data_IF_148858167799
#
_entry.id   IF_148858167799
#
_cell.length_a   1.000
_cell.length_b   1.000
_cell.length_c   1.000
_cell.angle_alpha   90.00
_cell.angle_beta   90.00
_cell.angle_gamma   90.00
#
_symmetry.space_group_name_H-M   'P 1'
#
loop_
_entity.id
_entity.type
_entity.pdbx_description
1 polymer ?
#
# COMPACT_ATOMS: atom_id res chain seq x y z
N UNK A 1 -18.53 -13.46 -7.73
CA UNK A 1 -17.77 -12.40 -7.72
C UNK A 1 -17.94 -11.07 -6.65
N UNK A 2 -16.76 -11.34 -6.00
CA UNK A 2 -16.55 -10.62 -4.61
C UNK A 2 -16.14 -8.96 -4.55
N UNK A 3 -16.95 -8.38 -3.91
CA UNK A 3 -16.79 -7.32 -3.72
C UNK A 3 -16.53 -6.83 -2.46
N UNK A 4 -15.12 -6.99 -2.34
CA UNK A 4 -14.82 -6.34 -1.07
C UNK A 4 -15.05 -4.80 -0.36
N UNK A 5 -15.72 -3.98 -0.10
CA UNK A 5 -15.54 -2.91 0.39
C UNK A 5 -16.04 -3.03 1.92
N UNK A 6 -14.85 -2.41 2.79
CA UNK A 6 -14.13 -2.62 3.73
C UNK A 6 -13.84 -1.15 4.38
N UNK A 7 -13.25 -1.81 6.27
CA UNK A 7 -12.67 -0.68 6.52
C UNK A 7 -11.50 -1.42 7.08
N UNK A 8 -10.27 -1.21 6.83
CA UNK A 8 -9.02 -2.52 7.07
C UNK A 8 -8.54 -2.22 8.64
N UNK A 9 -9.86 -1.34 9.30
CA UNK A 9 -9.59 -1.90 10.87
C UNK A 9 -10.90 -2.71 11.67
N UNK A 10 -11.17 -3.23 12.35
CA UNK A 10 -12.23 -3.64 13.08
C UNK A 10 -12.49 -2.47 13.73
N UNK A 11 -13.54 -2.22 13.53
CA UNK A 11 -14.38 -0.92 14.50
C UNK A 11 -15.01 -1.41 15.32
N UNK A 12 -15.44 -2.53 16.04
CA UNK A 12 -15.64 -2.95 17.36
C UNK A 12 -14.41 -2.68 17.85
N UNK A 13 -13.16 -3.10 18.13
CA UNK A 13 -11.94 -2.44 18.59
C UNK A 13 -11.79 -1.36 18.69
N UNK A 14 -11.84 -0.11 17.40
CA UNK A 14 -12.37 1.40 17.37
C UNK A 14 -12.25 1.71 18.37
N UNK A 15 -14.38 1.35 18.58
CA UNK A 15 -15.02 1.66 19.55
C UNK A 15 -14.70 1.52 20.83
N UNK A 16 -14.28 0.71 21.19
CA UNK A 16 -14.07 -0.28 22.55
C UNK A 16 -12.67 0.03 23.47
N UNK A 17 -11.38 -0.49 22.01
CA UNK A 17 -10.12 -0.42 22.92
C UNK A 17 -9.43 0.70 22.17
N UNK A 18 -9.71 1.45 21.06
CA UNK A 18 -9.44 2.75 20.70
C UNK A 18 -8.06 2.10 19.66
N UNK A 19 -7.74 0.70 19.29
CA UNK A 19 -6.79 0.22 18.44
C UNK A 19 -7.41 0.03 16.87
N UNK A 20 -6.46 0.59 16.10
CA UNK A 20 -6.39 0.65 14.95
C UNK A 20 -6.74 2.10 13.90
N UNK A 21 -6.55 3.62 15.20
CA UNK A 21 -6.76 4.86 14.65
C UNK A 21 -5.86 5.42 14.36
N UNK A 22 -4.30 5.21 14.91
CA UNK A 22 -3.29 5.05 14.37
C UNK A 22 -2.35 4.98 12.72
N UNK A 23 -3.57 3.60 12.64
CA UNK A 23 -2.82 3.21 11.01
C UNK A 23 -3.42 4.47 9.53
N UNK A 24 -2.11 4.35 8.84
CA UNK A 24 -1.85 4.96 7.87
C UNK A 24 -2.30 3.46 6.77
N UNK A 25 -3.33 3.82 5.76
CA UNK A 25 -3.71 3.06 4.67
C UNK A 25 -3.21 3.90 3.82
N UNK A 26 -2.50 3.04 2.64
CA UNK A 26 -2.22 3.56 1.49
C UNK A 26 -2.07 2.04 0.40
N UNK A 27 -1.99 2.83 -1.10
CA UNK A 27 -1.87 2.33 -2.03
C UNK A 27 -0.44 3.27 -3.41
N UNK A 28 -0.14 2.09 -3.88
CA UNK A 28 0.69 2.55 -5.01
C UNK A 28 0.10 1.88 -6.25
N UNK A 29 -0.22 2.46 -6.82
CA UNK A 29 -0.93 2.66 -8.61
C UNK A 29 0.34 2.33 -9.40
N UNK A 30 0.30 0.76 -9.61
CA UNK A 30 1.26 -0.01 -10.80
C UNK A 30 0.37 0.61 -12.23
N UNK A 31 -0.79 0.02 -12.32
CA UNK A 31 -1.25 0.14 -13.68
C UNK A 31 -2.54 1.15 -13.57
N UNK A 32 -2.56 2.48 -14.35
CA UNK A 32 -3.33 3.39 -13.75
C UNK A 32 -4.48 3.18 -13.91
N UNK A 33 -5.57 3.87 -13.15
CA UNK A 33 -6.94 2.82 -12.94
C UNK A 33 -7.54 4.27 -14.26
N UNK A 34 -9.46 3.65 -13.56
CA UNK A 34 -10.18 4.45 -14.68
C UNK A 34 -11.58 4.51 -13.84
N UNK A 35 -12.57 5.07 -14.46
CA UNK A 35 -13.81 4.98 -13.70
C UNK A 35 -14.59 3.62 -13.71
N UNK A 36 -14.37 2.87 -14.34
CA UNK A 36 -14.86 1.26 -14.42
C UNK A 36 -13.84 0.26 -13.31
N UNK A 37 -12.70 1.25 -13.14
CA UNK A 37 -11.34 0.04 -12.54
C UNK A 37 -10.61 1.22 -11.65
N UNK A 38 -11.21 1.57 -10.34
CA UNK A 38 -10.36 2.41 -9.48
C UNK A 38 -10.35 2.03 -8.37
N UNK A 39 -10.03 2.95 -6.69
CA UNK A 39 -10.91 2.99 -5.55
C UNK A 39 -12.15 3.80 -5.50
N UNK A 40 -12.70 3.50 -4.58
CA UNK A 40 -14.00 4.16 -4.04
C UNK A 40 -13.57 4.37 -2.58
N UNK A 41 -14.01 5.70 -2.71
CA UNK A 41 -13.80 6.31 -0.82
C UNK A 41 -15.04 6.93 -0.57
N UNK A 42 -14.88 6.65 1.28
CA UNK A 42 -16.23 7.77 1.97
C UNK A 42 -15.49 8.51 2.44
N UNK A 43 -15.01 10.06 1.77
CA UNK A 43 -13.45 10.55 2.40
C UNK A 43 -13.80 11.13 4.12
N UNK A 44 -15.38 11.56 3.86
CA UNK A 44 -15.86 12.30 5.40
C UNK A 44 -15.84 11.38 6.43
N UNK A 45 -15.28 10.18 6.89
CA UNK A 45 -15.30 8.98 7.64
C UNK A 45 -13.95 9.12 7.93
N UNK A 46 -13.24 10.04 8.28
CA UNK A 46 -11.78 9.94 8.55
C UNK A 46 -11.52 10.07 10.00
N UNK A 47 -12.37 10.10 10.42
CA UNK A 47 -11.63 10.38 12.24
C UNK A 47 -12.56 9.64 13.31
N UNK A 48 -12.60 9.12 14.53
CA UNK A 48 -13.30 7.72 15.41
C UNK A 48 -14.28 8.86 15.76
N UNK A 49 -14.58 10.02 15.66
CA UNK A 49 -15.78 10.53 16.25
C UNK A 49 -16.93 10.64 15.39
N UNK A 50 -17.22 10.65 14.12
CA UNK A 50 -17.84 10.60 12.94
C UNK A 50 -18.10 9.13 12.51
N UNK A 51 -16.87 8.11 12.95
CA UNK A 51 -16.61 6.71 12.53
C UNK A 51 -18.14 6.00 13.85
N UNK A 52 -17.89 6.81 14.96
CA UNK A 52 -18.82 6.20 16.08
C UNK A 52 -20.04 6.68 15.79
N UNK A 53 -20.26 8.04 14.87
CA UNK A 53 -21.69 8.37 14.81
C UNK A 53 -22.22 7.36 13.57
N UNK A 54 -21.61 7.50 12.38
CA UNK A 54 -22.44 6.66 11.89
C UNK A 54 -22.55 5.10 12.19
N UNK A 55 -21.89 4.38 12.81
CA UNK A 55 -21.60 3.29 13.87
C UNK A 55 -23.45 3.43 14.79
N UNK A 56 -23.16 4.34 15.40
CA UNK A 56 -24.70 4.80 16.42
C UNK A 56 -25.93 4.25 15.18
N UNK A 57 -25.89 5.14 14.34
CA UNK A 57 -26.96 5.36 13.22
C UNK A 57 -27.41 4.04 12.96
N UNK A 58 -26.08 3.50 12.24
CA UNK A 58 -26.72 2.02 11.40
C UNK A 58 -26.92 1.01 12.45
N UNK A 59 -26.56 0.97 13.47
CA UNK A 59 -26.93 0.17 15.01
C UNK A 59 -28.47 0.19 15.28
N UNK A 60 -29.01 1.62 15.58
CA UNK A 60 -30.04 2.42 15.65
C UNK A 60 -31.24 1.56 14.38
N UNK A 61 -30.54 1.36 13.27
CA UNK A 61 -31.36 0.67 12.39
C UNK A 61 -31.63 -0.57 12.05
N UNK A 62 -30.59 -1.71 13.00
CA UNK A 62 -30.72 -2.77 13.24
C UNK A 62 -29.43 -3.42 12.35
N UNK A 63 -28.77 -2.73 11.90
CA UNK A 63 -27.62 -3.01 11.20
C UNK A 63 -26.57 -3.58 11.99
N UNK A 64 -25.87 -4.82 11.63
CA UNK A 64 -24.91 -5.38 12.62
C UNK A 64 -23.15 -5.36 11.89
N UNK A 65 -22.52 -4.75 13.03
CA UNK A 65 -20.96 -4.92 12.40
C UNK A 65 -20.10 -5.91 12.43
N UNK A 66 -19.42 -6.36 11.53
CA UNK A 66 -18.87 -7.43 11.81
C UNK A 66 -17.92 -7.42 13.13
N UNK A 67 -17.42 -8.96 13.81
CA UNK A 67 -16.30 -8.61 14.51
C UNK A 67 -15.15 -8.87 14.03
N UNK A 68 -14.73 -9.59 12.94
CA UNK A 68 -13.82 -9.59 12.14
C UNK A 68 -12.70 -9.03 12.41
N UNK A 69 -11.36 -9.44 11.78
CA UNK A 69 -9.78 -8.46 11.73
C UNK A 69 -9.96 -7.25 11.10
N UNK A 70 -11.11 -7.17 9.71
CA UNK A 70 -11.30 -6.31 9.21
C UNK A 70 -13.12 -5.93 9.39
N UNK A 71 -13.33 -4.65 9.13
CA UNK A 71 -14.85 -4.58 8.72
C UNK A 71 -15.21 -4.59 7.43
N UNK A 72 -15.98 -5.84 7.26
CA UNK A 72 -16.79 -5.73 5.34
C UNK A 72 -18.07 -5.28 5.50
N UNK A 73 -18.27 -4.30 4.59
CA UNK A 73 -19.33 -3.23 4.41
C UNK A 73 -20.19 -3.86 3.06
N UNK A 74 -21.25 -3.83 3.22
CA UNK A 74 -22.68 -3.78 1.87
C UNK A 74 -22.86 -2.14 1.67
N UNK A 75 -22.59 -1.53 0.51
CA UNK A 75 -22.75 -0.16 0.19
C UNK A 75 -24.65 0.53 0.41
N UNK A 76 -25.37 -0.90 0.08
CA UNK A 76 -26.50 -0.15 0.44
C UNK A 76 -27.20 -0.66 2.01
N UNK A 77 -26.53 -1.22 2.55
CA UNK A 77 -27.05 -1.67 3.97
C UNK A 77 -25.96 -0.69 4.70
N UNK A 78 -24.93 -0.18 4.54
CA UNK A 78 -24.15 -0.26 5.60
C UNK A 78 -23.85 1.51 5.50
N UNK A 79 -24.52 2.43 4.03
CA UNK A 79 -24.08 3.30 3.39
C UNK A 79 -25.48 3.89 2.42
N UNK A 80 -26.14 4.39 3.20
CA UNK A 80 -27.58 4.60 2.22
C UNK A 80 -27.74 6.14 2.01
N UNK A 81 -28.79 6.73 1.46
CA UNK A 81 -29.22 7.86 1.22
C UNK A 81 -29.55 8.93 2.59
N UNK A 82 -29.63 8.17 3.66
CA UNK A 82 -29.71 8.83 5.10
C UNK A 82 -28.34 9.19 5.19
N UNK A 83 -27.08 8.10 5.12
CA UNK A 83 -25.91 8.81 5.55
C UNK A 83 -25.55 9.49 5.15
N UNK A 84 -25.81 9.63 3.66
CA UNK A 84 -25.27 10.75 2.32
C UNK A 84 -25.93 11.67 2.97
N UNK A 85 -26.85 12.10 3.42
CA UNK A 85 -27.69 13.63 3.77
C UNK A 85 -27.07 13.93 5.02
N UNK A 86 -26.64 12.40 6.22
CA UNK A 86 -26.24 13.31 7.48
C UNK A 86 -24.96 13.57 7.61
N UNK A 87 -24.02 13.06 6.82
CA UNK A 87 -22.42 13.35 6.41
C UNK A 87 -21.88 14.13 5.27
N UNK A 88 -23.01 14.46 4.70
CA UNK A 88 -22.72 15.19 3.14
C UNK A 88 -22.04 14.45 2.42
N UNK A 89 -22.28 13.56 2.33
CA UNK A 89 -20.83 12.71 1.47
C UNK A 89 -20.98 11.28 0.77
N UNK A 90 -20.66 10.50 0.01
CA UNK A 90 -21.09 10.28 -0.75
C UNK A 90 -19.59 8.86 -1.73
N UNK A 91 -19.76 7.93 -2.04
CA UNK A 91 -18.59 7.01 -2.70
C UNK A 91 -18.10 7.79 -4.23
N UNK A 92 -16.79 8.35 -3.45
CA UNK A 92 -16.21 9.10 -4.65
C UNK A 92 -15.03 8.12 -5.25
N UNK A 93 -15.17 8.23 -6.52
CA UNK A 93 -14.21 7.17 -7.31
C UNK A 93 -12.61 8.14 -7.69
N UNK A 94 -11.56 7.47 -6.79
CA UNK A 94 -10.70 8.14 -6.91
C UNK A 94 -9.72 7.43 -7.53
N UNK A 95 -9.74 8.25 -8.81
CA UNK A 95 -8.76 7.54 -9.90
C UNK A 95 -7.11 8.33 -9.75
N UNK A 96 -5.87 7.26 -10.08
CA UNK A 96 -4.90 7.04 -10.27
C UNK A 96 -4.76 7.22 -11.43
N UNK A 97 -3.16 7.54 -11.79
CA UNK A 97 -2.63 7.09 -12.79
C UNK A 97 -1.38 6.35 -12.37
N UNK A 98 -0.17 5.76 -13.38
CA UNK A 98 0.69 5.13 -13.04
C UNK A 98 1.60 5.95 -12.28
N UNK A 99 1.82 4.90 -11.24
CA UNK A 99 2.93 5.40 -9.98
C UNK A 99 2.41 6.40 -8.92
N UNK A 100 1.47 6.77 -8.97
CA UNK A 100 0.67 7.81 -8.63
C UNK A 100 0.48 6.81 -7.06
N UNK A 101 0.62 7.79 -5.97
CA UNK A 101 -0.10 6.98 -4.47
C UNK A 101 -0.57 7.67 -3.87
N UNK A 102 -1.70 6.66 -3.27
CA UNK A 102 -2.83 7.14 -2.26
C UNK A 102 -2.35 7.27 -0.93
N UNK A 103 -2.19 8.28 0.41
CA UNK A 103 -2.47 8.01 1.54
C UNK A 103 -3.81 8.44 2.77
N UNK A 104 -4.46 7.49 2.64
CA UNK A 104 -5.55 7.89 3.53
C UNK A 104 -5.50 7.03 5.07
N UNK A 105 -6.50 7.57 5.95
CA UNK A 105 -6.35 7.03 7.34
C UNK A 105 -7.48 5.89 6.84
N UNK A 106 -7.25 4.87 7.94
CA UNK A 106 -7.37 3.33 8.24
C UNK A 106 -9.36 3.38 8.34
N UNK A 107 -9.30 4.12 8.77
CA UNK A 107 -11.05 4.65 9.14
C UNK A 107 -12.00 4.87 8.00
N UNK A 108 -11.23 5.33 6.76
CA UNK A 108 -12.14 5.04 5.70
C UNK A 108 -12.65 4.13 4.82
N UNK A 109 -14.22 4.38 5.16
CA UNK A 109 -15.04 3.31 4.13
C UNK A 109 -14.02 3.39 2.65
N UNK A 110 -13.69 2.28 2.40
CA UNK A 110 -12.99 1.89 0.45
C UNK A 110 -13.69 0.63 0.12
N UNK A 111 -13.16 0.71 -1.36
CA UNK A 111 -13.27 -1.03 -2.02
C UNK A 111 -13.12 -0.93 -2.92
N UNK A 112 -13.13 -1.74 -4.22
CA UNK A 112 -12.88 -1.72 -5.79
C UNK A 112 -14.45 -1.23 -6.08
N UNK A 113 -14.64 0.23 -7.27
CA UNK A 113 -15.38 0.26 -8.38
C UNK A 113 -15.77 -1.51 -8.72
N UNK A 114 -16.95 -1.71 -9.48
CA UNK A 114 -17.16 -3.12 -9.88
C UNK A 114 -17.99 -2.59 -10.83
N UNK A 115 -18.37 -3.79 -11.94
CA UNK A 115 -17.20 -4.51 -12.26
C UNK A 115 -15.85 -4.18 -12.47
N UNK A 116 -14.83 -5.00 -12.39
CA UNK A 116 -13.97 -4.79 -12.96
C UNK A 116 -13.61 -5.18 -14.62
N UNK A 117 -12.90 -3.68 -15.33
CA UNK A 117 -13.38 -4.19 -16.58
C UNK A 117 -12.31 -4.39 -17.10
N UNK A 118 -11.19 -4.22 -16.74
CA UNK A 118 -9.49 -4.57 -16.63
C UNK A 118 -8.68 -5.32 -15.87
N UNK A 119 -7.46 -5.69 -15.66
CA UNK A 119 -6.54 -6.22 -14.79
C UNK A 119 -6.17 -4.45 -14.11
N UNK A 120 -5.80 -4.46 -13.16
CA UNK A 120 -5.53 -3.42 -12.02
C UNK A 120 -4.77 -3.76 -11.25
N UNK A 121 -3.70 -3.26 -11.42
CA UNK A 121 -2.25 -3.85 -10.26
C UNK A 121 -2.05 -2.94 -9.37
N UNK A 122 -2.28 -2.41 -7.72
CA UNK A 122 -2.09 -1.99 -6.83
C UNK A 122 -1.07 -2.90 -5.76
N UNK A 123 0.18 -1.85 -5.03
CA UNK A 123 0.63 -2.19 -4.14
C UNK A 123 0.19 -1.92 -3.08
N UNK A 124 -0.12 -2.39 -1.85
CA UNK A 124 -0.98 -1.97 -0.37
C UNK A 124 -0.02 -1.85 0.16
N UNK A 125 0.42 -0.57 1.05
CA UNK A 125 1.06 -0.45 2.04
C UNK A 125 0.21 0.26 3.01
N UNK A 126 0.29 -0.16 4.40
CA UNK A 126 -0.16 -0.11 5.41
C UNK A 126 0.80 0.10 6.51
N UNK A 127 1.13 1.34 6.88
CA UNK A 127 1.71 1.69 7.98
C UNK A 127 1.19 1.70 9.56
N UNK A 128 1.51 0.49 10.24
CA UNK A 128 0.76 0.42 11.80
C UNK A 128 1.65 1.13 13.07
N UNK A 129 0.64 1.69 13.56
CA UNK A 129 1.47 1.97 15.47
C UNK A 129 2.19 1.51 15.49
N UNK A 130 3.17 1.60 16.10
CA UNK A 130 4.14 0.96 17.11
C UNK A 130 3.44 0.99 18.26
N UNK A 131 3.45 0.15 19.09
CA UNK A 131 2.76 0.43 20.43
C UNK A 131 4.24 0.86 21.37
N UNK A 132 3.93 1.48 22.86
CA UNK A 132 4.33 2.33 23.61
C UNK A 132 5.54 1.02 23.90
N UNK A 133 5.82 -0.55 23.86
CA UNK A 133 6.68 -0.91 24.54
C UNK A 133 7.94 -0.85 23.07
N UNK A 134 7.60 -0.62 21.88
CA UNK A 134 8.44 -0.38 20.79
C UNK A 134 8.48 -1.76 20.38
N UNK A 135 7.96 -2.99 20.42
CA UNK A 135 8.62 -3.90 20.44
C UNK A 135 7.28 -4.87 19.98
N UNK A 136 5.87 -4.43 19.76
CA UNK A 136 4.43 -4.87 19.45
C UNK A 136 4.30 -4.06 18.11
N UNK A 137 3.59 -4.34 16.76
CA UNK A 137 2.94 -3.39 16.29
C UNK A 137 1.75 -3.35 16.83
N UNK A 138 0.98 -2.71 16.45
CA UNK A 138 -0.67 -2.24 16.74
C UNK A 138 -1.43 -3.46 16.05
N UNK A 139 -0.86 -4.31 14.76
CA UNK A 139 -1.61 -5.10 13.65
C UNK A 139 -0.83 -6.00 13.94
N UNK A 140 -0.53 -7.19 14.60
CA UNK A 140 0.80 -8.16 14.85
C UNK A 140 0.72 -8.71 13.73
N UNK A 141 0.75 -8.64 12.82
CA UNK A 141 1.34 -9.56 11.36
C UNK A 141 1.87 -8.68 10.08
N UNK A 142 3.42 -8.90 10.27
CA UNK A 142 4.59 -8.57 9.08
C UNK A 142 5.28 -9.53 9.10
N UNK A 143 5.71 -9.65 7.58
CA UNK A 143 6.94 -9.87 7.92
C UNK A 143 7.83 -9.07 7.61
N UNK A 144 9.45 -9.82 8.33
CA UNK A 144 10.55 -8.79 8.40
C UNK A 144 11.46 -9.11 7.68
N UNK A 145 12.42 -8.05 6.79
CA UNK A 145 13.59 -8.16 5.68
C UNK A 145 14.62 -7.78 6.20
N UNK A 146 15.77 -8.00 5.57
CA UNK A 146 17.28 -7.50 6.37
C UNK A 146 17.28 -6.14 5.31
N UNK A 147 16.91 -5.10 5.96
CA UNK A 147 17.03 -3.60 5.63
C UNK A 147 18.44 -2.70 6.46
N UNK A 148 18.96 -2.49 5.51
CA UNK A 148 20.77 -1.55 5.55
C UNK A 148 20.14 -0.08 5.92
N UNK A 149 19.13 0.48 5.60
CA UNK A 149 18.35 2.04 5.76
C UNK A 149 17.51 1.68 7.51
N UNK A 150 18.57 2.71 8.47
CA UNK A 150 18.27 2.54 9.92
C UNK A 150 16.33 3.26 10.36
N UNK A 151 15.86 3.95 8.66
CA UNK A 151 14.32 4.35 9.33
C UNK A 151 13.38 3.34 8.57
N UNK A 152 14.32 2.62 7.45
CA UNK A 152 13.68 1.13 7.16
C UNK A 152 13.58 -0.16 8.00
N UNK A 153 14.47 0.05 8.74
CA UNK A 153 14.99 -1.01 9.74
C UNK A 153 13.95 -0.83 10.83
N UNK A 154 13.87 0.51 10.95
CA UNK A 154 12.75 1.35 12.29
C UNK A 154 10.90 0.93 11.48
N UNK A 155 10.98 0.81 10.44
CA UNK A 155 9.40 0.54 10.44
C UNK A 155 9.31 -0.55 10.04
N UNK A 156 10.33 -1.63 10.25
CA UNK A 156 9.56 -3.27 10.90
C UNK A 156 10.39 -3.46 12.07
N UNK A 157 10.48 -2.21 12.62
CA UNK A 157 10.54 -2.69 14.24
C UNK A 157 11.67 -3.55 14.95
N UNK A 158 13.40 -3.03 14.01
CA UNK A 158 14.65 -3.41 14.10
C UNK A 158 15.24 -2.37 15.13
N UNK A 159 14.74 -0.77 15.10
CA UNK A 159 15.73 -0.09 15.84
C UNK A 159 14.39 0.93 16.26
N UNK A 160 14.85 1.44 17.25
CA UNK A 160 13.81 2.59 17.80
C UNK A 160 13.92 3.97 16.83
N UNK A 161 12.99 4.66 16.81
CA UNK A 161 13.07 5.94 16.55
C UNK A 161 13.66 7.01 16.78
N UNK A 162 13.91 6.91 18.15
CA UNK A 162 14.91 7.39 19.10
C UNK A 162 16.54 7.47 18.80
N UNK A 163 16.78 6.60 18.20
CA UNK A 163 18.06 6.29 17.76
C UNK A 163 18.48 7.45 16.77
N UNK A 164 19.89 7.82 17.27
CA UNK A 164 20.33 9.28 16.36
C UNK A 164 20.56 8.60 15.07
N UNK A 165 20.70 7.51 14.28
CA UNK A 165 21.50 7.35 13.03
C UNK A 165 19.92 7.38 12.63
N UNK A 166 18.35 6.60 12.82
CA UNK A 166 17.30 7.36 12.60
C UNK A 166 16.89 8.56 12.38
N UNK A 167 16.91 9.51 13.71
CA UNK A 167 16.66 10.79 13.41
C UNK A 167 17.32 11.53 12.30
N UNK A 168 19.13 11.31 12.03
CA UNK A 168 19.89 11.95 11.52
C UNK A 168 19.24 11.45 9.81
N UNK A 169 18.92 9.87 9.51
CA UNK A 169 18.33 9.79 8.34
C UNK A 169 17.21 10.35 7.77
N UNK A 170 15.85 10.13 8.88
CA UNK A 170 15.11 10.74 8.92
C UNK A 170 15.10 12.05 8.42
N UNK A 171 15.94 13.16 9.10
CA UNK A 171 15.89 14.47 8.42
C UNK A 171 16.68 14.59 7.36
N UNK A 172 17.51 13.72 6.49
CA UNK A 172 17.40 13.87 5.23
C UNK A 172 16.73 13.69 4.59
N UNK A 173 15.54 12.94 4.67
CA UNK A 173 14.12 13.16 4.10
C UNK A 173 13.21 13.70 3.93
N UNK A 174 13.39 14.31 5.25
CA UNK A 174 12.44 15.32 5.34
C UNK A 174 12.70 16.98 5.01
N UNK A 175 14.20 16.88 5.05
CA UNK A 175 14.71 18.42 4.63
C UNK A 175 14.91 18.05 3.25
N UNK A 176 14.85 17.29 2.42
CA UNK A 176 14.91 17.17 0.91
C UNK A 176 15.88 18.04 0.16
N UNK A 177 17.33 18.32 0.94
CA UNK A 177 18.19 18.83 0.50
C UNK A 177 18.77 18.70 -0.81
N UNK A 178 19.47 19.11 -1.81
CA UNK A 178 20.34 18.11 -2.83
C UNK A 178 21.24 17.44 -2.19
N UNK A 179 22.07 17.30 -1.51
CA UNK A 179 23.05 15.72 -0.42
C UNK A 179 22.09 15.33 -0.26
N UNK A 180 21.14 15.36 0.66
CA UNK A 180 20.40 14.04 0.55
C UNK A 180 19.59 13.47 -0.37
N UNK A 181 19.10 13.82 -1.67
CA UNK A 181 18.75 13.29 -2.98
C UNK A 181 19.90 12.38 -3.23
N UNK A 182 20.96 13.03 -4.02
CA UNK A 182 22.18 12.35 -4.40
C UNK A 182 22.55 11.31 -3.48
N UNK A 183 22.64 11.40 -2.20
CA UNK A 183 22.74 10.12 -1.14
C UNK A 183 21.76 9.19 -1.56
N UNK A 184 20.54 9.50 -1.57
CA UNK A 184 19.20 8.76 -1.70
C UNK A 184 19.26 7.99 -3.36
N UNK A 185 19.51 8.94 -3.92
CA UNK A 185 20.02 8.26 -5.56
C UNK A 185 20.61 7.07 -5.34
N UNK A 186 21.73 7.24 -4.83
CA UNK A 186 23.18 5.60 -4.15
C UNK A 186 22.53 4.51 -4.17
N UNK A 187 21.22 4.80 -2.77
CA UNK A 187 21.13 3.88 -2.08
C UNK A 187 19.89 3.11 -3.03
N UNK A 188 18.88 4.09 -3.74
CA UNK A 188 17.61 3.42 -4.40
C UNK A 188 19.19 2.98 -5.58
N UNK A 189 19.71 2.94 -6.34
CA UNK A 189 20.66 2.34 -7.10
C UNK A 189 21.28 1.20 -6.75
N UNK A 190 21.55 0.90 -5.37
CA UNK A 190 22.02 -0.50 -4.38
C UNK A 190 20.51 -1.27 -4.54
N UNK A 191 19.84 -0.74 -4.00
CA UNK A 191 18.44 -1.34 -3.51
C UNK A 191 18.02 -2.11 -4.70
N UNK A 192 18.17 -0.77 -6.27
CA UNK A 192 17.83 -1.83 -7.33
C UNK A 192 18.64 -2.55 -7.78
N UNK A 193 19.75 -3.06 -7.79
CA UNK A 193 20.41 -3.92 -8.07
C UNK A 193 20.80 -5.01 -6.98
N UNK A 194 20.60 -4.86 -5.84
CA UNK A 194 20.14 -6.01 -4.91
C UNK A 194 19.20 -6.34 -4.98
N UNK A 195 17.63 -5.86 -5.15
CA UNK A 195 16.32 -6.30 -5.19
C UNK A 195 16.12 -7.31 -7.01
N UNK A 196 16.31 -6.20 -7.82
CA UNK A 196 16.04 -6.74 -8.98
C UNK A 196 16.20 -8.13 -8.99
N UNK A 197 17.75 -9.00 -8.52
CA UNK A 197 18.08 -9.79 -9.18
C UNK A 197 17.26 -11.13 -8.12
N UNK A 198 16.40 -10.78 -6.75
CA UNK A 198 15.67 -11.76 -6.07
C UNK A 198 14.65 -11.64 -6.61
N UNK A 199 13.92 -10.46 -7.24
CA UNK A 199 12.81 -10.45 -7.43
C UNK A 199 12.07 -11.21 -8.73
N UNK A 200 13.33 -11.29 -9.60
CA UNK A 200 13.38 -11.93 -10.67
C UNK A 200 13.60 -13.48 -10.46
N UNK A 201 14.42 -13.90 -9.60
CA UNK A 201 14.37 -15.14 -9.17
C UNK A 201 12.68 -15.68 -8.40
N UNK A 202 12.31 -14.96 -7.76
CA UNK A 202 11.02 -15.18 -7.46
C UNK A 202 9.87 -15.44 -8.24
N UNK A 203 9.92 -14.20 -9.43
CA UNK A 203 8.88 -14.27 -10.48
C UNK A 203 9.34 -15.97 -11.18
N UNK A 204 10.46 -16.10 -11.39
CA UNK A 204 10.92 -17.66 -12.46
C UNK A 204 10.36 -18.50 -10.95
N UNK A 205 10.21 -18.57 -9.96
CA UNK A 205 9.75 -19.40 -9.05
C UNK A 205 8.83 -20.27 -9.38
N UNK A 206 7.69 -18.51 -8.91
CA UNK A 206 6.76 -18.68 -8.80
C UNK A 206 5.67 -19.14 -10.39
N UNK A 207 6.32 -18.56 -11.46
CA UNK A 207 6.30 -18.99 -12.52
C UNK A 207 6.25 -20.74 -12.58
N UNK A 208 7.22 -21.40 -11.88
CA UNK A 208 7.21 -22.45 -11.83
C UNK A 208 6.91 -23.56 -11.29
N UNK A 209 6.00 -22.69 -10.29
CA UNK A 209 5.35 -23.58 -9.33
C UNK A 209 3.92 -23.17 -9.76
N UNK A 210 3.38 -22.15 -10.40
CA UNK A 210 2.25 -22.19 -10.41
C UNK A 210 1.88 -22.38 -11.92
N UNK A 211 2.82 -22.43 -12.62
CA UNK A 211 2.92 -22.75 -14.04
C UNK A 211 2.06 -21.71 -14.93
N UNK A 212 0.91 -22.19 -16.09
CA UNK A 212 0.11 -21.46 -16.19
C UNK A 212 -0.98 -20.37 -15.42
N UNK A 213 -1.09 -20.80 -14.18
CA UNK A 213 -1.71 -19.82 -13.25
C UNK A 213 -0.54 -19.26 -12.83
N UNK A 214 0.55 -18.79 -13.32
CA UNK A 214 1.15 -18.17 -12.47
C UNK A 214 0.66 -16.33 -12.25
N UNK A 215 1.18 -15.48 -11.48
CA UNK A 215 0.15 -14.26 -11.39
C UNK A 215 1.23 -13.61 -12.55
N UNK A 216 2.58 -14.14 -12.40
CA UNK A 216 2.92 -13.44 -13.73
C UNK A 216 3.01 -14.07 -15.13
N UNK A 217 2.45 -14.59 -15.21
CA UNK A 217 2.08 -15.36 -16.75
C UNK A 217 0.83 -14.94 -17.02
N UNK A 218 0.12 -14.82 -16.10
CA UNK A 218 -1.60 -13.87 -16.23
C UNK A 218 -1.31 -12.61 -16.77
N UNK A 219 -0.21 -11.79 -15.98
CA UNK A 219 -0.29 -10.25 -16.34
C UNK A 219 0.61 -10.35 -17.54
N UNK A 220 1.26 -11.28 -17.96
CA UNK A 220 2.38 -10.74 -19.63
C UNK A 220 1.24 -11.26 -20.24
N UNK A 221 0.60 -12.54 -20.37
CA UNK A 221 -0.49 -12.46 -21.43
C UNK A 221 -1.91 -11.84 -21.58
N UNK A 222 -1.75 -10.79 -20.76
CA UNK A 222 -2.99 -9.59 -20.67
C UNK A 222 -2.73 -8.10 -21.18
N UNK A 223 -1.51 -8.42 -20.97
CA UNK A 223 -1.01 -7.38 -21.94
C UNK A 223 -0.35 -6.91 -23.23
N UNK A 224 0.18 -8.23 -23.74
CA UNK A 224 0.48 -8.66 -25.56
C UNK A 224 -0.77 -8.31 -26.26
N UNK A 225 -2.05 -8.19 -25.69
CA UNK A 225 -3.05 -7.32 -26.83
C UNK A 225 -3.59 -5.82 -26.70
N UNK A 226 -2.71 -5.46 -25.63
CA UNK A 226 -2.91 -3.82 -25.40
C UNK A 226 -1.49 -3.18 -25.49
N UNK A 227 -0.85 -2.71 -26.06
CA UNK A 227 0.41 -1.79 -26.42
C UNK A 227 2.02 -1.91 -26.06
N UNK A 228 2.55 -2.73 -26.49
CA UNK A 228 4.13 -3.01 -26.39
C UNK A 228 4.44 -1.41 -25.72
N UNK A 229 5.29 -1.66 -24.51
CA UNK A 229 6.71 -0.57 -24.97
C UNK A 229 7.66 -1.60 -25.10
N UNK A 230 8.74 -1.28 -25.74
CA UNK A 230 9.78 -2.07 -26.17
C UNK A 230 10.72 -2.53 -24.10
N UNK A 231 11.16 -3.52 -24.17
CA UNK A 231 11.66 -3.45 -23.29
C UNK A 231 13.29 -2.93 -23.17
N UNK A 232 13.93 -2.38 -22.15
CA UNK A 232 14.69 -1.40 -22.11
C UNK A 232 16.22 -2.72 -22.59
N UNK A 233 16.53 -2.47 -24.07
CA UNK A 233 17.64 -2.62 -24.32
C UNK A 233 18.68 -2.47 -23.59
N UNK A 234 19.82 -3.04 -22.77
CA UNK A 234 21.05 -3.25 -22.59
C UNK A 234 21.83 -2.91 -23.23
N UNK A 235 22.96 -1.84 -23.61
CA UNK A 235 23.86 -1.75 -24.42
C UNK A 235 24.91 -2.45 -23.88
N UNK A 236 25.16 -3.60 -24.30
CA UNK A 236 26.49 -4.50 -23.97
C UNK A 236 27.61 -3.62 -24.15
N UNK A 237 27.36 -2.37 -23.55
CA UNK A 237 29.25 -1.66 -23.70
C UNK A 237 29.98 -2.02 -23.42
N UNK A 238 31.28 -3.08 -24.26
CA UNK A 238 32.16 -3.25 -23.93
C UNK A 238 32.99 -2.87 -22.99
N UNK A 239 33.60 -3.38 -22.46
CA UNK A 239 34.60 -3.44 -21.41
C UNK A 239 35.40 -4.55 -22.24
N UNK A 240 36.36 -4.13 -23.07
CA UNK A 240 37.27 -4.70 -23.44
C UNK A 240 38.52 -4.48 -22.28
N UNK A 241 39.18 -5.23 -21.28
CA UNK A 241 40.60 -4.57 -20.75
C UNK A 241 41.51 -4.33 -21.06
N UNK A 242 41.92 -2.95 -20.50
CA UNK A 242 42.83 -2.22 -20.36
C UNK A 242 44.07 -2.89 -19.11
N UNK A 243 44.58 -3.92 -19.50
CA UNK A 243 45.98 -3.97 -18.79
C UNK A 243 46.29 -3.06 -17.64
N UNK A 244 46.78 -3.32 -16.31
CA UNK A 244 47.19 -2.78 -16.03
C UNK A 244 48.75 -2.40 -15.77
N UNK A 245 49.76 -2.86 -16.81
CA UNK A 245 50.88 -2.46 -16.38
C UNK A 245 51.75 -2.26 -17.47
N UNK A 246 51.38 -0.92 -17.14
CA UNK A 246 52.98 0.00 -17.30
C UNK A 246 52.16 1.50 -17.21
N UNK A 247 53.20 2.18 -15.90
CA UNK A 247 53.06 3.83 -15.56
C UNK A 247 52.75 3.68 -13.96
#
# INVERSE_FOLDING_TARGET
>A
MTGFIHIDVNLYRVCNENIGVDAIQGSLTITGEDNKNCTRIIPKINDTSKTLEWIEIITKRGVKIGKGFITGMKPDVHWTAAEVKAFDTNWTDIIYQDLQVRVTHSLIPYGSNRPATRERITMLLWLCGIQEDHKTLEIAKGVHYNLSNPVAATLVGRTKWSCGSVATEAHKIITNNKYSREAYKVQEDKVVVTFAPKFREMIVLERHIFGKNSFFNVMYNTRTTDSIRPEPTMDEGNNKGQDLNDI
#
